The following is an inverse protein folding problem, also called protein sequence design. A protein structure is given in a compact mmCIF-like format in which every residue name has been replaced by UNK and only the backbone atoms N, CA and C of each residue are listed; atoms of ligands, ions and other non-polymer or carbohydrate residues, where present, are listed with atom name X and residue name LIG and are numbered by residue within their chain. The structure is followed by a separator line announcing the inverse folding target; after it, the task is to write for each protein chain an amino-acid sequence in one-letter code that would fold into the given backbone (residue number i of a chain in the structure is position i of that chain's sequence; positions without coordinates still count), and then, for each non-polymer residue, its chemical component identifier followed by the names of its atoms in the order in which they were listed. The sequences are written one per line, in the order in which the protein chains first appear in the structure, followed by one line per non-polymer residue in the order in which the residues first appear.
data_IF_243604531222
#
_entry.id   IF_243604531222
#
_cell.length_a   1.000
_cell.length_b   1.000
_cell.length_c   1.000
_cell.angle_alpha   90.00
_cell.angle_beta   90.00
_cell.angle_gamma   90.00
#
_symmetry.space_group_name_H-M   'P 1'
#
loop_
_entity.id
_entity.type
_entity.pdbx_description
1 polymer ?
#
# COMPACT_ATOMS: atom_id res chain seq x y z
N UNK A 1 -20.39 12.60 -8.03
CA UNK A 1 -21.43 12.44 -6.83
C UNK A 1 -21.52 13.73 -6.11
N UNK A 2 -23.20 13.69 -5.95
CA UNK A 2 -23.39 15.55 -5.50
C UNK A 2 -22.80 14.84 -3.92
N UNK A 3 -21.95 15.90 -3.16
CA UNK A 3 -22.19 15.81 -2.11
C UNK A 3 -23.00 16.82 -1.19
N UNK A 4 -23.95 15.89 -0.32
CA UNK A 4 -25.13 16.47 0.29
C UNK A 4 -24.64 16.45 1.61
N UNK A 5 -24.49 17.42 1.78
CA UNK A 5 -23.99 18.42 3.77
C UNK A 5 -24.85 17.45 4.45
N UNK A 6 -24.51 16.90 5.38
CA UNK A 6 -25.76 16.83 6.66
C UNK A 6 -25.63 18.16 6.71
N UNK A 7 -27.11 18.29 7.67
CA UNK A 7 -27.38 19.09 8.42
C UNK A 7 -26.95 18.93 10.14
N UNK A 8 -26.62 20.19 11.04
CA UNK A 8 -26.22 19.84 12.02
C UNK A 8 -26.77 19.19 12.94
N UNK A 9 -28.02 18.58 12.75
CA UNK A 9 -29.01 17.87 13.53
C UNK A 9 -28.71 16.21 13.16
N UNK A 10 -28.48 15.74 12.29
CA UNK A 10 -28.19 14.91 11.69
C UNK A 10 -26.19 14.60 12.13
N UNK A 11 -25.40 15.78 12.24
CA UNK A 11 -24.31 15.97 13.01
C UNK A 11 -24.47 15.05 14.41
N UNK A 12 -25.37 16.14 15.33
CA UNK A 12 -25.44 16.17 16.67
C UNK A 12 -25.99 14.49 17.08
N UNK A 13 -26.62 13.70 16.40
CA UNK A 13 -27.30 12.02 16.22
C UNK A 13 -26.43 11.94 16.56
N UNK A 14 -25.68 11.36 15.31
CA UNK A 14 -24.46 10.79 15.41
C UNK A 14 -23.42 10.70 16.44
N UNK A 15 -23.11 11.74 17.33
CA UNK A 15 -22.18 12.03 17.89
C UNK A 15 -22.44 11.34 19.46
N UNK A 16 -22.59 10.34 19.64
CA UNK A 16 -23.01 10.12 20.65
C UNK A 16 -21.66 10.15 21.78
N UNK A 17 -21.76 10.69 23.20
CA UNK A 17 -20.85 10.79 24.06
C UNK A 17 -21.10 9.52 25.30
N UNK A 18 -22.06 8.56 25.18
CA UNK A 18 -22.52 7.66 25.97
C UNK A 18 -23.21 6.34 25.46
N UNK A 19 -23.37 5.41 26.18
CA UNK A 19 -23.80 4.29 25.24
C UNK A 19 -23.00 3.26 24.50
N UNK A 20 -22.08 3.09 23.85
CA UNK A 20 -21.54 2.99 22.87
C UNK A 20 -21.61 1.17 23.61
N UNK A 21 -21.65 0.52 22.38
CA UNK A 21 -21.86 -0.78 22.53
C UNK A 21 -20.51 -1.25 22.90
N UNK A 22 -20.28 -2.42 23.73
CA UNK A 22 -18.91 -3.27 23.89
C UNK A 22 -18.61 -4.08 22.86
N UNK A 23 -18.10 -3.57 22.23
CA UNK A 23 -17.10 -4.10 20.78
C UNK A 23 -16.07 -3.84 20.28
N UNK A 24 -14.97 -4.87 19.80
CA UNK A 24 -13.68 -4.25 19.15
C UNK A 24 -14.27 -4.03 17.96
N UNK A 25 -13.58 -2.96 17.39
CA UNK A 25 -13.70 -2.29 15.69
C UNK A 25 -13.06 -3.67 15.28
N UNK A 26 -14.20 -4.25 14.82
CA UNK A 26 -13.95 -5.18 13.14
C UNK A 26 -14.15 -4.53 12.25
N UNK A 27 -13.22 -4.08 11.58
CA UNK A 27 -13.76 -3.75 10.07
C UNK A 27 -14.52 -4.36 9.68
N UNK A 28 -15.65 -3.92 8.45
CA UNK A 28 -16.38 -4.36 8.01
C UNK A 28 -16.30 -5.22 6.88
N UNK A 29 -15.23 -4.65 6.42
CA UNK A 29 -14.70 -4.96 4.99
C UNK A 29 -14.72 -6.33 5.04
N UNK A 30 -15.36 -7.48 4.03
CA UNK A 30 -14.36 -8.46 3.84
C UNK A 30 -13.79 -8.64 2.80
N UNK A 31 -13.75 -7.92 1.31
CA UNK A 31 -13.09 -8.25 -0.08
C UNK A 31 -13.08 -6.44 -0.29
N UNK A 32 -11.96 -6.11 -0.67
CA UNK A 32 -11.86 -5.10 -1.29
C UNK A 32 -9.57 -4.89 -1.66
N UNK A 33 -9.89 -3.82 -2.91
CA UNK A 33 -8.45 -3.83 -3.44
C UNK A 33 -8.64 -2.16 -2.43
N UNK A 34 -6.64 -2.33 -2.67
CA UNK A 34 -6.54 -0.84 -1.84
C UNK A 34 -4.79 -0.70 -2.08
N UNK A 35 -4.35 0.49 -2.38
CA UNK A 35 -2.82 0.77 -2.06
C UNK A 35 -2.18 0.15 -0.60
N UNK A 36 -1.49 -0.09 -0.40
CA UNK A 36 -0.93 0.07 0.93
C UNK A 36 0.25 0.30 1.23
N UNK A 37 -0.17 1.74 1.99
CA UNK A 37 0.53 3.24 2.34
C UNK A 37 1.99 2.85 3.12
N UNK A 38 0.97 2.14 4.42
CA UNK A 38 2.27 1.47 5.44
C UNK A 38 2.00 0.36 6.40
N UNK A 39 3.08 0.10 7.11
CA UNK A 39 3.23 -1.08 7.69
C UNK A 39 3.23 -0.06 9.12
N UNK A 40 2.43 -0.50 10.33
CA UNK A 40 2.73 0.70 11.15
C UNK A 40 2.87 -0.63 12.55
N UNK A 41 3.48 -0.34 13.67
CA UNK A 41 2.76 -1.29 15.02
C UNK A 41 2.55 -0.63 16.35
N UNK A 42 2.55 -1.08 17.51
CA UNK A 42 2.75 -0.44 18.51
C UNK A 42 2.19 -2.17 19.40
N UNK A 43 2.99 -1.79 20.40
CA UNK A 43 2.84 -3.02 22.06
C UNK A 43 1.66 -3.05 22.64
N UNK A 44 0.45 -3.43 22.38
CA UNK A 44 -0.86 -3.85 23.14
C UNK A 44 -1.02 -4.83 24.09
N UNK A 45 -1.26 -4.30 25.23
CA UNK A 45 -1.68 -5.35 26.56
C UNK A 45 -3.04 -5.36 26.63
N UNK A 46 -4.23 -6.04 25.92
CA UNK A 46 -5.73 -5.82 26.66
C UNK A 46 -5.68 -7.30 27.30
N UNK A 47 -7.04 -7.20 28.01
CA UNK A 47 -7.33 -7.66 29.68
C UNK A 47 -6.35 -8.46 30.25
N UNK A 48 -6.61 -10.22 30.14
CA UNK A 48 -5.61 -10.27 30.95
C UNK A 48 -4.32 -11.08 30.16
N UNK A 49 -3.85 -10.42 28.77
CA UNK A 49 -2.90 -11.21 28.04
C UNK A 49 -1.63 -11.20 29.22
N UNK A 50 -0.87 -12.13 29.60
CA UNK A 50 0.62 -12.25 30.25
C UNK A 50 1.58 -10.95 30.20
N UNK A 51 2.01 -10.59 28.49
CA UNK A 51 2.42 -9.85 28.55
C UNK A 51 2.09 -8.79 27.05
N UNK A 52 2.37 -7.61 26.68
CA UNK A 52 2.09 -6.74 25.83
C UNK A 52 2.68 -7.60 24.44
N UNK A 53 1.82 -7.30 23.64
CA UNK A 53 2.30 -8.27 21.82
C UNK A 53 1.81 -6.96 21.17
N UNK A 54 2.90 -7.69 20.26
CA UNK A 54 2.87 -6.03 19.05
C UNK A 54 2.00 -6.64 18.19
N UNK A 55 0.40 -5.40 18.26
CA UNK A 55 -0.54 -5.20 17.09
C UNK A 55 0.39 -4.41 15.50
N UNK A 56 0.13 -5.01 14.70
CA UNK A 56 0.13 -4.55 13.12
C UNK A 56 -0.22 -3.96 12.55
N UNK A 57 -0.87 -2.94 12.30
CA UNK A 57 -1.72 -1.97 11.37
C UNK A 57 -1.04 -1.85 9.98
N UNK A 58 -1.93 -2.40 9.38
CA UNK A 58 -1.55 -2.13 7.84
C UNK A 58 -2.47 -0.92 7.47
N UNK A 59 -2.14 0.33 7.00
CA UNK A 59 -2.19 0.96 6.46
C UNK A 59 -2.67 1.28 4.91
N UNK A 60 -4.37 1.39 3.94
CA UNK A 60 -4.46 1.80 2.98
C UNK A 60 -5.10 2.57 2.52
N UNK A 61 -4.66 3.52 1.26
CA UNK A 61 -5.33 4.11 0.20
C UNK A 61 -6.38 3.71 -0.89
N UNK A 62 -7.07 4.67 -1.15
CA UNK A 62 -7.52 4.30 -2.83
C UNK A 62 -8.23 2.49 -2.59
N UNK A 63 -9.28 2.91 -1.28
CA UNK A 63 -9.40 1.41 -1.40
C UNK A 63 -10.59 1.64 -2.29
N UNK A 64 -11.30 0.50 -2.96
CA UNK A 64 -11.72 -0.15 -4.05
C UNK A 64 -12.86 -1.43 -2.82
N UNK A 65 -13.99 -1.27 -2.23
CA UNK A 65 -14.50 -2.45 -1.82
C UNK A 65 -15.45 -3.07 -2.59
N UNK A 66 -14.94 -4.32 -3.08
CA UNK A 66 -16.02 -5.97 -3.52
C UNK A 66 -16.97 -5.95 -2.26
N UNK A 67 -16.80 -6.54 -1.36
CA UNK A 67 -17.40 -7.37 0.19
C UNK A 67 -17.29 -5.97 1.69
N UNK A 68 -18.35 -6.18 1.90
CA UNK A 68 -18.53 -5.66 3.14
C UNK A 68 -19.65 -6.29 3.81
N UNK A 69 -19.41 -6.42 4.95
CA UNK A 69 -20.86 -6.18 6.18
C UNK A 69 -21.89 -4.97 6.22
N UNK A 70 -21.35 -4.24 6.31
CA UNK A 70 -21.74 -3.20 6.31
C UNK A 70 -21.20 -2.12 4.64
N UNK A 71 -22.43 -0.87 4.80
CA UNK A 71 -21.24 0.38 3.51
C UNK A 71 -20.16 0.90 4.15
N UNK A 72 -19.14 1.20 3.41
CA UNK A 72 -17.69 1.86 3.90
C UNK A 72 -17.76 2.40 3.18
N UNK A 73 -17.75 3.75 3.24
CA UNK A 73 -17.60 5.04 2.73
C UNK A 73 -16.54 5.48 2.92
N UNK A 74 -15.35 5.15 3.66
CA UNK A 74 -14.56 5.48 3.75
C UNK A 74 -13.55 5.40 2.76
N UNK A 75 -12.44 6.09 1.92
CA UNK A 75 -11.71 5.75 0.77
C UNK A 75 -9.90 5.12 1.65
N UNK A 76 -9.92 4.94 2.81
CA UNK A 76 -9.02 4.62 3.63
C UNK A 76 -9.26 3.15 4.36
N UNK A 77 -8.34 2.59 4.88
CA UNK A 77 -8.89 1.42 5.64
C UNK A 77 -7.36 1.17 6.63
N UNK A 78 -7.50 0.89 7.60
CA UNK A 78 -7.04 0.10 8.43
C UNK A 78 -7.44 -0.90 8.68
N UNK A 79 -6.61 -2.16 8.83
CA UNK A 79 -6.53 -3.57 9.22
C UNK A 79 -5.94 -3.57 10.23
N UNK A 80 -5.97 -4.02 11.54
CA UNK A 80 -5.30 -4.67 12.46
C UNK A 80 -4.89 -6.06 12.56
N UNK A 81 -3.99 -6.56 12.95
CA UNK A 81 -3.47 -7.74 12.96
C UNK A 81 -2.58 -8.08 14.25
N UNK A 82 -3.01 -8.98 15.30
CA UNK A 82 -2.13 -9.21 16.06
C UNK A 82 -1.30 -10.22 15.60
N UNK A 83 0.33 -9.86 16.09
CA UNK A 83 1.41 -10.02 16.01
C UNK A 83 1.33 -11.86 16.04
N UNK A 84 1.94 -12.72 15.94
CA UNK A 84 2.27 -14.00 15.89
C UNK A 84 3.03 -14.76 15.04
N UNK A 85 4.25 -15.33 15.62
CA UNK A 85 5.07 -16.95 14.55
C UNK A 85 4.40 -17.61 14.51
N UNK A 86 3.31 -17.78 14.92
CA UNK A 86 2.27 -19.53 14.65
C UNK A 86 1.80 -19.36 12.99
N UNK A 87 1.86 -20.71 12.41
CA UNK A 87 1.61 -20.83 10.98
C UNK A 87 -0.39 -20.88 10.99
N UNK A 88 -1.01 -21.33 12.14
CA UNK A 88 -2.47 -21.65 12.77
C UNK A 88 -2.80 -20.05 13.75
N UNK A 89 -2.49 -18.92 12.91
CA UNK A 89 -2.66 -18.06 13.05
C UNK A 89 -3.51 -17.01 12.45
N UNK A 90 -3.96 -15.19 12.47
CA UNK A 90 -4.37 -14.34 11.64
C UNK A 90 -2.85 -14.57 10.65
N UNK A 91 -2.06 -13.78 11.75
CA UNK A 91 -0.74 -13.46 10.97
C UNK A 91 -0.13 -14.34 10.57
N UNK A 92 -0.30 -15.77 10.56
CA UNK A 92 0.59 -16.80 9.72
C UNK A 92 0.03 -17.04 8.53
N UNK A 93 -1.78 -16.99 8.30
CA UNK A 93 -2.59 -16.91 7.09
C UNK A 93 -2.10 -16.05 6.42
N UNK A 94 -1.98 -14.68 6.92
CA UNK A 94 -1.93 -13.46 6.33
C UNK A 94 -0.40 -13.49 5.26
N UNK A 95 0.65 -14.11 6.60
CA UNK A 95 2.18 -13.87 5.96
C UNK A 95 2.12 -14.80 4.95
N UNK A 96 1.65 -15.71 4.94
CA UNK A 96 1.65 -17.47 4.11
C UNK A 96 1.23 -17.04 3.18
N UNK A 97 0.39 -16.07 2.95
CA UNK A 97 -0.73 -15.54 1.18
C UNK A 97 0.31 -14.73 0.92
N UNK A 98 0.98 -13.73 1.59
CA UNK A 98 1.74 -12.66 1.18
C UNK A 98 3.05 -13.11 0.80
N UNK A 99 3.64 -14.13 1.37
CA UNK A 99 4.91 -15.07 0.95
C UNK A 99 4.58 -15.76 -0.53
N UNK A 100 3.40 -16.82 -0.90
CA UNK A 100 3.00 -17.08 -1.81
C UNK A 100 3.28 -16.11 -3.10
N UNK A 101 2.94 -14.97 -3.13
CA UNK A 101 2.75 -13.94 -3.85
C UNK A 101 4.39 -13.38 -4.49
N UNK A 102 4.86 -12.57 -2.94
CA UNK A 102 6.43 -12.12 -3.21
C UNK A 102 7.45 -12.78 -3.12
N UNK A 103 7.33 -14.22 -2.81
CA UNK A 103 8.40 -14.76 -3.16
C UNK A 103 8.47 -16.05 -3.94
N UNK A 104 7.41 -15.87 -4.55
CA UNK A 104 6.70 -16.54 -5.35
C UNK A 104 8.23 -17.21 -6.61
N UNK A 105 8.48 -18.96 -6.70
CA UNK A 105 9.71 -19.26 -7.56
C UNK A 105 10.71 -19.59 -6.44
N UNK A 106 10.56 -18.81 -5.25
CA UNK A 106 11.76 -18.91 -4.39
C UNK A 106 11.74 -20.65 -3.42
N UNK A 107 12.58 -21.38 -3.02
CA UNK A 107 12.64 -22.15 -2.44
C UNK A 107 12.18 -22.24 -0.99
N UNK A 108 10.87 -22.70 -0.55
CA UNK A 108 10.49 -22.72 1.21
C UNK A 108 11.68 -22.71 1.98
N UNK A 109 12.67 -23.15 1.82
CA UNK A 109 13.98 -23.46 2.88
C UNK A 109 15.11 -22.48 2.72
N UNK A 110 14.54 -21.30 2.12
CA UNK A 110 15.39 -20.16 1.81
C UNK A 110 15.58 -19.37 3.21
N UNK A 111 16.90 -18.95 3.90
CA UNK A 111 17.07 -18.22 4.45
C UNK A 111 16.29 -16.85 4.09
N UNK A 112 15.69 -16.65 5.64
CA UNK A 112 14.41 -15.03 5.61
C UNK A 112 15.31 -14.29 5.16
N UNK A 113 16.64 -13.99 5.11
CA UNK A 113 17.79 -12.86 4.54
C UNK A 113 17.65 -12.75 3.02
N UNK A 114 17.03 -13.99 2.29
CA UNK A 114 17.08 -13.85 1.14
C UNK A 114 15.65 -13.62 0.34
N UNK A 115 14.64 -13.81 1.23
CA UNK A 115 13.39 -13.76 1.32
C UNK A 115 12.66 -12.26 1.46
N UNK A 116 11.99 -11.72 0.37
CA UNK A 116 11.11 -10.54 0.43
C UNK A 116 10.46 -10.44 1.89
N UNK A 117 10.56 -9.37 2.38
CA UNK A 117 9.68 -8.72 3.73
C UNK A 117 8.30 -8.44 2.96
N UNK A 118 7.89 -8.35 4.11
CA UNK A 118 6.19 -7.78 3.82
C UNK A 118 6.16 -6.08 3.58
N UNK A 119 7.28 -5.29 4.17
CA UNK A 119 7.90 -3.93 3.26
C UNK A 119 7.90 -4.18 1.85
N UNK A 120 8.65 -4.91 1.37
CA UNK A 120 8.51 -4.74 -0.26
C UNK A 120 6.83 -4.94 -0.88
N UNK A 121 5.87 -5.15 -0.03
CA UNK A 121 4.45 -5.08 -0.74
C UNK A 121 3.83 -3.13 -0.47
N UNK A 122 4.82 -2.72 0.60
CA UNK A 122 4.46 -1.06 0.63
C UNK A 122 4.63 -0.33 -0.62
N UNK A 123 3.42 0.83 -0.99
CA UNK A 123 3.31 1.58 -2.28
C UNK A 123 2.76 0.72 -2.93
N UNK A 124 2.50 -0.66 -3.22
CA UNK A 124 1.40 -1.25 -4.11
C UNK A 124 0.52 -1.59 -3.74
N UNK A 125 -0.83 -1.60 -4.77
CA UNK A 125 -1.74 -2.11 -4.76
C UNK A 125 -2.38 -3.63 -4.43
N UNK A 126 -3.22 -3.98 -3.62
CA UNK A 126 -3.24 -5.24 -2.99
C UNK A 126 -4.97 -5.32 -3.17
N UNK A 127 -5.07 -6.79 -3.06
CA UNK A 127 -6.24 -7.54 -3.08
C UNK A 127 -6.09 -8.10 -2.15
N UNK A 128 -7.09 -7.50 -0.52
CA UNK A 128 -7.36 -8.34 0.64
C UNK A 128 -8.91 -9.23 0.72
N UNK A 129 -8.54 -10.33 0.92
CA UNK A 129 -9.97 -11.26 1.24
C UNK A 129 -9.90 -11.86 2.62
N UNK A 130 -11.06 -11.64 3.48
CA UNK A 130 -11.45 -12.37 4.21
C UNK A 130 -12.06 -14.00 3.84
N UNK A 131 -11.25 -15.07 4.31
CA UNK A 131 -11.46 -16.32 3.62
C UNK A 131 -12.11 -17.49 5.00
N UNK A 132 -12.90 -17.64 4.99
CA UNK A 132 -13.28 -18.41 6.05
C UNK A 132 -12.83 -19.92 5.97
N UNK A 133 -12.52 -20.45 7.10
CA UNK A 133 -12.45 -21.91 7.30
C UNK A 133 -11.05 -22.18 7.99
N UNK A 134 -10.13 -21.06 7.94
CA UNK A 134 -9.11 -21.62 8.87
C UNK A 134 -9.03 -21.99 10.25
N UNK A 135 -7.97 -23.44 9.99
CA UNK A 135 -7.97 -24.19 11.61
C UNK A 135 -7.21 -23.57 12.65
N UNK A 136 -7.34 -22.30 13.56
CA UNK A 136 -6.95 -22.13 14.39
C UNK A 136 -7.22 -22.78 15.94
N UNK A 137 -6.06 -22.37 17.06
CA UNK A 137 -6.41 -22.32 18.08
C UNK A 137 -7.04 -21.50 18.82
N UNK A 138 -7.96 -22.02 19.49
CA UNK A 138 -8.92 -21.39 20.44
C UNK A 138 -8.86 -21.48 21.98
N UNK A 139 -8.41 -20.21 22.73
CA UNK A 139 -7.97 -20.70 23.86
C UNK A 139 -9.59 -20.31 24.64
N UNK A 140 -10.36 -20.32 24.44
CA UNK A 140 -11.65 -20.49 25.17
C UNK A 140 -12.27 -21.94 25.09
N UNK A 141 -12.09 -22.58 24.00
CA UNK A 141 -12.70 -24.06 23.36
C UNK A 141 -11.57 -24.67 23.58
N UNK A 142 -10.35 -24.50 24.17
CA UNK A 142 -9.17 -25.28 24.36
C UNK A 142 -9.30 -26.45 22.96
N UNK A 143 -9.31 -26.40 21.81
CA UNK A 143 -9.59 -26.98 20.79
C UNK A 143 -9.32 -25.62 19.24
N UNK A 144 -9.01 -26.95 18.34
CA UNK A 144 -9.02 -25.83 16.96
C UNK A 144 -10.31 -25.54 16.29
N UNK A 145 -10.29 -24.27 15.93
CA UNK A 145 -11.81 -23.85 15.45
C UNK A 145 -11.30 -23.60 14.23
N UNK A 146 -12.15 -23.49 12.96
CA UNK A 146 -12.57 -22.58 12.11
C UNK A 146 -12.94 -21.27 12.03
N UNK A 147 -11.85 -20.34 11.72
CA UNK A 147 -11.70 -19.11 11.92
C UNK A 147 -11.71 -18.29 10.54
N UNK A 148 -12.06 -17.16 10.27
CA UNK A 148 -11.78 -16.43 9.38
C UNK A 148 -10.80 -15.44 9.09
N UNK A 149 -9.63 -15.57 8.43
CA UNK A 149 -8.44 -15.06 8.27
C UNK A 149 -8.44 -13.87 7.00
N UNK A 150 -7.59 -12.74 7.38
CA UNK A 150 -7.11 -12.06 5.93
C UNK A 150 -6.40 -12.70 5.18
N UNK A 151 -6.37 -12.69 3.43
CA UNK A 151 -5.37 -12.99 3.09
C UNK A 151 -5.64 -12.14 1.73
N UNK A 152 -3.69 -11.70 1.36
CA UNK A 152 -3.91 -11.50 0.13
C UNK A 152 -3.73 -12.04 -1.05
N UNK A 153 -4.88 -11.98 -1.90
CA UNK A 153 -5.05 -12.56 -3.02
C UNK A 153 -4.65 -12.08 -4.48
N UNK A 154 -4.28 -11.73 -4.59
CA UNK A 154 -3.87 -10.30 -5.43
C UNK A 154 -2.46 -8.73 -4.96
N UNK A 155 -1.49 -8.85 -5.63
CA UNK A 155 -0.87 -7.80 -5.65
C UNK A 155 -0.06 -7.37 -7.27
N UNK A 156 -0.27 -5.94 -7.69
CA UNK A 156 0.00 -5.51 -8.92
C UNK A 156 1.53 -5.43 -9.00
N UNK A 157 1.54 -5.84 -9.97
CA UNK A 157 2.91 -6.00 -10.71
C UNK A 157 3.44 -7.02 -9.90
N UNK A 158 3.10 -7.95 -9.30
CA UNK A 158 3.67 -8.98 -8.81
C UNK A 158 3.24 -10.21 -9.00
N UNK A 159 2.08 -10.59 -8.67
CA UNK A 159 1.33 -11.66 -9.01
C UNK A 159 -0.28 -12.27 -8.60
N UNK A 160 -0.70 -13.14 -8.51
CA UNK A 160 -2.05 -13.50 -7.66
C UNK A 160 -3.22 -13.31 -8.54
N UNK A 161 -4.01 -13.78 -8.12
CA UNK A 161 -5.27 -14.22 -9.11
C UNK A 161 -6.25 -12.96 -8.35
N UNK A 162 -6.70 -12.01 -9.14
CA UNK A 162 -7.86 -10.81 -8.94
C UNK A 162 -8.99 -11.10 -8.96
N UNK A 163 -9.88 -10.13 -8.02
CA UNK A 163 -11.49 -10.82 -8.21
C UNK A 163 -11.70 -10.21 -10.05
N UNK A 164 -12.39 -10.89 -10.63
CA UNK A 164 -12.92 -11.05 -12.02
C UNK A 164 -14.10 -10.31 -11.91
N UNK A 165 -13.99 -9.22 -11.64
CA UNK A 165 -14.70 -8.05 -11.93
C UNK A 165 -14.71 -6.43 -11.05
N UNK A 166 -14.26 -5.26 -12.05
CA UNK A 166 -14.39 -4.42 -11.99
C UNK A 166 -12.98 -4.01 -11.89
N UNK A 167 -12.73 -3.85 -13.22
CA UNK A 167 -11.18 -3.13 -13.23
C UNK A 167 -11.01 -1.89 -11.99
N UNK A 168 -10.17 -1.51 -11.36
CA UNK A 168 -10.37 -0.26 -10.33
C UNK A 168 -11.32 1.07 -10.85
N UNK A 169 -11.80 1.70 -10.38
CA UNK A 169 -12.22 3.39 -10.87
C UNK A 169 -11.41 3.75 -11.43
N UNK A 170 -11.58 3.88 -12.90
CA UNK A 170 -10.96 4.62 -13.39
C UNK A 170 -11.33 5.86 -13.03
N UNK A 171 -10.33 7.21 -12.02
CA UNK A 171 -10.73 8.28 -11.47
C UNK A 171 -11.04 8.90 -12.90
N UNK A 172 -12.68 9.09 -12.85
CA UNK A 172 -13.24 9.56 -14.03
C UNK A 172 -13.02 10.53 -14.75
N UNK A 173 -12.66 10.64 -15.51
CA UNK A 173 -11.46 11.36 -16.62
C UNK A 173 -11.55 12.91 -16.51
N UNK A 174 -11.07 13.26 -15.71
CA UNK A 174 -10.15 14.84 -15.40
C UNK A 174 -9.36 14.52 -16.96
N UNK A 175 -9.82 14.61 -17.79
CA UNK A 175 -9.29 15.13 -19.15
C UNK A 175 -7.85 15.07 -19.24
N UNK A 176 -7.17 13.66 -19.35
CA UNK A 176 -5.70 13.44 -19.63
C UNK A 176 -5.08 14.39 -20.95
N UNK A 177 -4.61 15.36 -20.91
CA UNK A 177 -4.24 16.11 -21.63
C UNK A 177 -3.67 14.86 -22.66
N UNK A 178 -4.11 14.36 -23.88
CA UNK A 178 -3.22 13.57 -25.03
C UNK A 178 -1.77 13.32 -24.65
N UNK A 179 -0.97 11.94 -25.42
CA UNK A 179 0.38 11.88 -25.09
C UNK A 179 0.78 12.93 -25.58
N UNK A 180 1.43 13.93 -25.55
CA UNK A 180 2.06 14.80 -26.29
C UNK A 180 3.34 14.16 -27.03
N UNK A 181 3.15 13.61 -27.87
CA UNK A 181 4.02 13.56 -29.10
C UNK A 181 5.13 13.89 -29.13
N UNK A 182 5.95 13.57 -28.37
CA UNK A 182 7.61 13.93 -28.62
C UNK A 182 8.78 14.49 -26.84
N UNK A 183 7.96 13.86 -26.22
CA UNK A 183 8.78 13.65 -25.04
C UNK A 183 9.78 12.33 -24.86
N UNK A 184 10.92 12.23 -24.67
CA UNK A 184 11.31 11.32 -24.37
C UNK A 184 11.46 11.23 -22.91
N UNK A 185 11.59 9.75 -22.30
CA UNK A 185 12.03 9.89 -21.06
C UNK A 185 13.16 10.29 -20.50
N UNK A 186 14.12 10.38 -20.96
CA UNK A 186 15.07 11.41 -20.61
C UNK A 186 14.88 12.95 -20.48
N UNK A 187 13.85 13.06 -21.72
CA UNK A 187 13.78 14.94 -21.49
C UNK A 187 12.45 15.23 -20.15
N UNK A 188 12.09 13.97 -20.47
CA UNK A 188 10.67 14.42 -19.01
C UNK A 188 11.84 14.10 -17.19
N UNK A 189 12.55 13.11 -17.30
CA UNK A 189 13.53 13.43 -16.12
C UNK A 189 14.21 14.81 -16.45
N UNK A 190 14.70 15.41 -17.32
CA UNK A 190 15.47 16.95 -16.96
C UNK A 190 14.46 17.70 -16.71
N UNK A 191 13.05 17.83 -17.45
CA UNK A 191 12.22 18.49 -17.16
C UNK A 191 11.49 18.58 -15.91
N UNK A 192 11.78 17.49 -14.90
CA UNK A 192 11.04 17.00 -13.69
C UNK A 192 12.28 17.67 -12.96
N UNK A 193 13.53 17.69 -12.96
CA UNK A 193 14.84 18.35 -12.24
C UNK A 193 14.93 19.56 -12.26
N UNK A 194 14.11 20.69 -13.19
CA UNK A 194 13.93 21.99 -12.82
C UNK A 194 13.65 22.80 -11.87
N UNK A 195 13.94 23.90 -11.20
CA UNK A 195 13.68 24.08 -9.85
C UNK A 195 14.27 23.57 -8.57
N UNK A 196 14.29 22.44 -9.02
CA UNK A 196 14.67 21.38 -7.85
C UNK A 196 15.91 20.75 -7.37
N UNK A 197 16.22 20.78 -6.21
CA UNK A 197 17.21 20.12 -5.80
C UNK A 197 17.71 18.26 -6.03
N UNK A 198 18.98 17.98 -5.78
CA UNK A 198 18.75 16.06 -6.06
C UNK A 198 18.43 15.40 -5.66
N UNK A 199 17.59 16.08 -4.18
CA UNK A 199 17.09 14.90 -2.88
C UNK A 199 15.64 15.11 -3.69
N UNK A 200 14.93 16.37 -4.06
CA UNK A 200 13.57 16.79 -4.44
C UNK A 200 13.64 15.83 -5.68
N UNK A 201 14.08 15.81 -6.77
CA UNK A 201 14.51 15.39 -7.76
C UNK A 201 14.13 13.93 -7.34
N UNK A 202 14.90 13.46 -7.08
CA UNK A 202 14.95 11.91 -6.78
C UNK A 202 13.88 11.12 -6.17
N UNK A 203 13.18 11.91 -5.29
CA UNK A 203 11.50 12.04 -4.65
C UNK A 203 10.82 11.62 -5.92
N UNK A 204 10.70 12.35 -7.03
CA UNK A 204 9.72 12.87 -8.33
C UNK A 204 10.03 12.15 -9.37
N UNK A 205 11.24 11.92 -9.69
CA UNK A 205 11.70 11.25 -11.18
C UNK A 205 11.34 9.59 -11.18
N UNK A 206 11.73 9.14 -9.95
CA UNK A 206 11.01 7.56 -9.39
C UNK A 206 9.39 7.67 -9.30
N UNK A 207 8.45 8.20 -9.78
CA UNK A 207 7.49 8.30 -9.47
C UNK A 207 6.78 8.64 -10.84
N UNK A 208 7.57 9.25 -12.12
CA UNK A 208 6.99 9.53 -13.21
C UNK A 208 6.79 8.28 -14.01
N UNK A 209 5.79 8.00 -14.32
CA UNK A 209 5.40 6.77 -15.54
C UNK A 209 6.58 5.94 -16.43
N UNK A 210 6.68 7.63 -17.30
CA UNK A 210 7.45 7.71 -18.61
C UNK A 210 9.05 7.50 -18.43
N UNK A 211 9.77 7.88 -16.81
CA UNK A 211 10.87 7.36 -16.31
C UNK A 211 10.82 5.84 -15.98
N UNK A 212 9.71 5.58 -15.50
CA UNK A 212 9.84 4.17 -15.01
C UNK A 212 9.89 3.23 -16.32
N UNK A 213 9.40 3.48 -17.56
CA UNK A 213 9.49 2.63 -18.27
C UNK A 213 10.83 2.50 -18.72
N UNK A 214 11.67 3.30 -19.01
CA UNK A 214 12.95 3.21 -19.23
C UNK A 214 14.10 3.16 -18.21
N UNK A 215 14.44 1.65 -18.34
CA UNK A 215 15.20 0.72 -17.44
C UNK A 215 16.57 0.94 -17.10
N UNK A 216 17.22 1.57 -18.42
CA UNK A 216 18.02 2.09 -18.43
C UNK A 216 18.91 3.34 -18.03
N UNK A 217 17.48 4.45 -18.17
CA UNK A 217 18.09 5.70 -17.35
C UNK A 217 17.42 5.37 -16.04
N UNK A 218 16.59 4.57 -15.60
CA UNK A 218 16.51 4.29 -14.57
C UNK A 218 17.83 3.95 -13.28
N UNK A 219 18.33 2.71 -14.26
CA UNK A 219 19.51 2.28 -13.78
C UNK A 219 20.86 3.51 -13.37
N UNK A 220 20.73 4.44 -14.72
CA UNK A 220 21.71 5.63 -14.63
C UNK A 220 21.57 6.83 -13.58
N UNK A 221 19.98 6.75 -13.35
CA UNK A 221 19.61 7.77 -12.22
C UNK A 221 20.40 7.39 -10.93
N UNK A 222 19.94 5.83 -10.66
CA UNK A 222 20.46 5.08 -9.15
C UNK A 222 22.02 5.31 -8.81
N UNK A 223 22.91 5.14 -9.95
CA UNK A 223 23.96 4.84 -10.05
C UNK A 223 24.43 6.05 -10.02
N UNK A 224 23.89 7.60 -10.32
CA UNK A 224 24.21 8.80 -10.00
C UNK A 224 24.96 9.05 -11.34
N UNK A 225 25.29 8.51 -12.09
CA UNK A 225 25.81 8.73 -13.70
C UNK A 225 24.63 9.86 -14.67
N UNK A 226 23.71 10.27 -14.38
CA UNK A 226 22.61 10.63 -14.82
C UNK A 226 22.92 12.25 -15.30
N UNK A 227 23.49 13.04 -14.29
CA UNK A 227 23.49 14.35 -13.88
C UNK A 227 24.70 14.88 -14.49
N UNK A 228 25.95 14.23 -14.00
CA UNK A 228 27.29 14.72 -14.22
C UNK A 228 27.47 14.89 -15.78
N UNK A 229 26.84 13.94 -17.02
CA UNK A 229 26.89 14.36 -18.67
C UNK A 229 25.98 15.80 -18.96
N UNK A 230 24.98 16.16 -17.93
CA UNK A 230 24.09 16.89 -18.45
C UNK A 230 24.82 18.35 -17.86
N UNK A 231 25.62 18.45 -16.64
CA UNK A 231 26.38 19.57 -16.57
C UNK A 231 27.24 19.82 -17.07
N UNK A 232 27.99 18.60 -17.63
CA UNK A 232 29.11 18.77 -18.50
C UNK A 232 28.81 19.54 -19.41
N UNK A 233 27.32 18.86 -20.29
CA UNK A 233 27.26 19.34 -21.65
C UNK A 233 26.20 20.72 -21.94
N UNK A 234 26.67 21.59 -20.64
CA UNK A 234 25.89 23.10 -20.22
C UNK A 234 24.01 22.13 -20.39
N UNK A 235 23.47 21.29 -20.19
CA UNK A 235 22.03 20.92 -20.86
C UNK A 235 21.41 21.76 -19.31
N UNK A 236 21.71 21.20 -17.93
CA UNK A 236 21.20 21.87 -16.32
C UNK A 236 22.83 22.43 -16.03
N UNK A 237 22.16 23.66 -15.24
CA UNK A 237 22.90 23.97 -14.21
C UNK A 237 22.66 24.41 -13.00
N UNK A 238 23.84 23.92 -11.66
CA UNK A 238 23.30 24.08 -11.03
C UNK A 238 23.41 25.58 -9.81
N UNK A 239 22.58 25.95 -9.11
CA UNK A 239 22.77 27.16 -8.50
C UNK A 239 23.65 27.01 -7.39
N UNK A 240 24.01 28.43 -6.44
CA UNK A 240 24.60 28.48 -5.27
C UNK A 240 23.96 27.27 -4.01
N UNK A 241 22.40 27.25 -4.79
CA UNK A 241 21.43 26.88 -3.11
C UNK A 241 21.72 25.44 -2.89
N UNK A 242 22.07 24.72 -4.68
CA UNK A 242 22.30 23.29 -5.07
C UNK A 242 21.13 23.01 -6.11
N UNK A 243 19.93 24.31 -6.20
CA UNK A 243 19.00 23.97 -6.98
C UNK A 243 19.10 23.87 -8.74
N UNK A 244 18.67 22.74 -9.56
CA UNK A 244 19.08 22.51 -10.82
C UNK A 244 18.44 23.25 -11.78
N UNK A 245 18.62 23.93 -12.64
CA UNK A 245 18.17 24.72 -13.63
C UNK A 245 17.94 24.07 -14.73
N UNK A 246 16.74 23.81 -15.81
CA UNK A 246 17.20 23.12 -17.20
C UNK A 246 17.95 24.42 -17.51
N UNK A 247 18.86 24.64 -18.82
CA UNK A 247 18.99 25.60 -19.85
C UNK A 247 18.09 25.31 -20.87
N UNK A 248 17.41 25.90 -21.16
CA UNK A 248 16.64 25.78 -22.49
C UNK A 248 16.37 26.79 -23.14
#
# INVERSE_FOLDING_TARGET
MTDIPLTPEQVNEQLRTRGFEAGGFRSPLRHFRAKLDSITGSMVQRGNMPQAKLEVLYNHSQLEVYESIEPYPSPVAQINIMHSTRTKSNMGVLGASMDKLINAGLNENLPQDQAKNQDFLVGKVQEWKMTPGHMMWDNDKQAETPRDAWEVVYVEGVGGTPHSGVSAPTPAPTEQPAPVTGVSAVQQAINLLDGKTQQEWNNLVFQDPLVKADTELTSNIINGTFLAPLEAAGTVTKDANGIYHKVG
#
